data_IF_899755189604
#
_entry.id   IF_899755189604
#
_cell.length_a   1.000
_cell.length_b   1.000
_cell.length_c   1.000
_cell.angle_alpha   90.00
_cell.angle_beta   90.00
_cell.angle_gamma   90.00
#
_symmetry.space_group_name_H-M   'P 1'
#
loop_
_entity.id
_entity.type
_entity.pdbx_description
1 polymer ?
#
# COMPACT_ATOMS: atom_id res chain seq x y z
N UNK A 1 -17.39 -1.49 -13.86
CA UNK A 1 -16.14 -1.94 -13.89
C UNK A 1 -14.84 -2.75 -14.09
N UNK A 2 -14.18 -2.71 -15.18
CA UNK A 2 -13.50 -4.51 -15.50
C UNK A 2 -12.75 -5.08 -13.63
N UNK A 3 -13.27 -6.51 -14.16
CA UNK A 3 -12.30 -7.47 -12.88
C UNK A 3 -11.15 -7.46 -13.07
N UNK A 4 -10.53 -7.38 -14.64
CA UNK A 4 -9.13 -7.67 -14.23
C UNK A 4 -8.06 -6.55 -13.84
N UNK A 5 -9.09 -5.05 -13.95
CA UNK A 5 -8.59 -4.04 -13.63
C UNK A 5 -8.62 -3.74 -12.18
N UNK A 6 -9.26 -4.49 -11.32
CA UNK A 6 -9.82 -4.41 -9.92
C UNK A 6 -8.89 -5.33 -9.74
N UNK A 7 -8.43 -6.60 -10.04
CA UNK A 7 -8.00 -7.30 -9.42
C UNK A 7 -6.37 -7.02 -9.50
N UNK A 8 -5.90 -6.81 -10.68
CA UNK A 8 -4.21 -6.05 -10.82
C UNK A 8 -4.11 -4.90 -9.82
N UNK A 9 -5.26 -3.96 -9.59
CA UNK A 9 -5.57 -2.95 -8.31
C UNK A 9 -5.01 -3.76 -6.93
N UNK A 10 -5.57 -4.46 -6.71
CA UNK A 10 -5.40 -5.19 -5.43
C UNK A 10 -4.30 -5.76 -4.96
N UNK A 11 -3.73 -6.39 -6.81
CA UNK A 11 -2.53 -7.51 -6.14
C UNK A 11 -1.07 -6.13 -5.94
N UNK A 12 -1.51 -5.16 -7.13
CA UNK A 12 -0.02 -3.98 -6.84
C UNK A 12 -0.12 -2.93 -5.72
N UNK A 13 -1.47 -3.09 -4.79
CA UNK A 13 -1.83 -3.21 -3.29
C UNK A 13 -1.21 -3.92 -2.23
N UNK A 14 -1.05 -5.11 -2.54
CA UNK A 14 -0.52 -6.12 -1.96
C UNK A 14 1.26 -6.38 -2.22
N UNK A 15 1.20 -6.18 -3.15
CA UNK A 15 2.71 -5.94 -3.56
C UNK A 15 3.72 -4.84 -3.08
N UNK A 16 3.01 -3.37 -2.32
CA UNK A 16 3.69 -2.77 -2.13
C UNK A 16 4.02 -3.02 -0.21
N UNK A 17 3.22 -3.24 0.13
CA UNK A 17 2.95 -4.22 1.49
C UNK A 17 4.02 -5.45 1.46
N UNK A 18 4.49 -6.14 0.30
CA UNK A 18 5.70 -6.85 0.35
C UNK A 18 6.59 -6.21 0.55
N UNK A 19 7.16 -5.85 -0.48
CA UNK A 19 8.24 -4.32 -0.37
C UNK A 19 8.44 -3.75 0.42
N UNK A 20 8.10 -3.62 1.32
CA UNK A 20 8.12 -2.66 2.37
C UNK A 20 8.53 -3.84 3.75
N UNK A 21 8.22 -5.05 3.76
CA UNK A 21 8.90 -6.01 4.11
C UNK A 21 10.36 -6.47 4.31
N UNK A 22 10.85 -5.99 2.70
CA UNK A 22 12.10 -6.35 2.48
C UNK A 22 13.16 -4.81 2.80
N UNK A 23 12.47 -3.80 3.36
CA UNK A 23 13.12 -2.68 3.96
C UNK A 23 13.92 -3.19 4.91
N UNK A 24 15.46 -1.99 4.94
CA UNK A 24 15.96 -2.55 6.77
C UNK A 24 15.19 -1.82 7.16
N UNK A 25 15.06 -2.04 8.78
CA UNK A 25 15.06 -1.60 10.11
C UNK A 25 15.36 -0.10 10.25
N UNK A 26 16.72 0.38 9.29
CA UNK A 26 16.80 1.23 9.59
C UNK A 26 16.27 2.63 8.91
N UNK A 27 15.96 1.91 7.66
CA UNK A 27 15.88 2.91 6.83
C UNK A 27 13.76 3.13 7.33
N UNK A 28 13.31 2.07 7.58
CA UNK A 28 12.18 2.33 7.91
C UNK A 28 12.34 3.15 9.44
N UNK A 29 13.25 3.01 10.21
CA UNK A 29 13.11 3.56 11.04
C UNK A 29 13.76 5.60 10.89
N UNK A 30 14.49 5.78 9.76
CA UNK A 30 15.22 7.24 9.76
C UNK A 30 13.96 7.66 8.68
N UNK A 31 12.90 7.29 8.20
CA UNK A 31 11.19 7.78 8.02
C UNK A 31 9.94 7.75 8.31
N UNK A 32 9.64 7.84 9.83
CA UNK A 32 8.79 7.24 11.00
C UNK A 32 7.13 7.95 10.25
N UNK A 33 7.14 8.95 9.45
CA UNK A 33 5.77 9.38 8.53
C UNK A 33 5.69 9.27 7.73
N UNK A 34 6.34 7.99 7.22
CA UNK A 34 5.77 7.13 5.71
C UNK A 34 4.99 6.14 6.97
N UNK A 35 3.69 5.40 6.20
CA UNK A 35 3.17 4.91 6.53
C UNK A 35 3.11 3.31 6.46
N UNK A 36 4.09 3.20 6.80
CA UNK A 36 5.28 1.43 6.46
C UNK A 36 3.78 0.15 7.65
N UNK A 37 3.75 0.68 8.52
CA UNK A 37 3.03 -0.41 9.25
C UNK A 37 1.64 -0.55 8.59
N UNK A 38 1.02 0.19 7.85
CA UNK A 38 -0.10 0.35 7.62
C UNK A 38 -0.07 0.06 6.12
N UNK A 39 1.09 -0.31 5.39
CA UNK A 39 1.35 -0.70 3.73
C UNK A 39 1.25 -2.55 4.16
N UNK A 40 2.39 -3.01 5.33
CA UNK A 40 1.93 -4.04 5.50
C UNK A 40 0.70 -5.01 5.99
N UNK A 41 -0.41 -3.66 6.99
CA UNK A 41 -1.51 -4.10 7.33
C UNK A 41 -2.03 -4.56 6.43
N UNK A 42 -2.34 -3.48 5.04
CA UNK A 42 -3.10 -3.58 3.92
C UNK A 42 -2.95 -4.67 3.25
N UNK A 43 -1.36 -5.05 3.38
CA UNK A 43 -1.36 -6.41 2.53
C UNK A 43 -1.71 -7.60 2.96
N UNK A 44 -1.53 -7.84 4.41
CA UNK A 44 -2.07 -8.89 5.10
C UNK A 44 -4.13 -8.68 5.09
N UNK A 45 -4.40 -7.37 5.31
CA UNK A 45 -5.84 -7.88 4.88
C UNK A 45 -6.28 -7.75 3.51
N UNK A 46 -5.66 -7.55 2.71
CA UNK A 46 -6.01 -8.26 0.74
C UNK A 46 -5.76 -9.71 0.75
N UNK A 47 -4.93 -10.44 1.47
CA UNK A 47 -4.55 -11.97 1.08
C UNK A 47 -5.34 -12.44 2.08
N UNK A 48 -5.81 -12.29 3.19
CA UNK A 48 -6.36 -13.29 4.27
C UNK A 48 -7.95 -12.89 4.43
N UNK A 49 -8.81 -11.71 3.59
CA UNK A 49 -9.94 -11.48 3.77
C UNK A 49 -9.98 -10.94 2.19
N UNK A 50 -9.35 -11.41 1.21
CA UNK A 50 -9.62 -11.18 -0.33
C UNK A 50 -11.58 -11.45 -0.54
N UNK A 51 -11.72 -12.13 -0.34
CA UNK A 51 -13.38 -11.74 -1.04
C UNK A 51 -14.30 -10.78 0.10
N UNK A 52 -13.98 -10.56 1.27
CA UNK A 52 -14.19 -9.34 2.04
C UNK A 52 -13.99 -8.03 1.77
N UNK A 53 -13.04 -7.87 0.96
CA UNK A 53 -12.15 -6.31 0.40
C UNK A 53 -13.58 -5.67 -0.07
N UNK A 54 -13.46 -4.02 0.71
CA UNK A 54 -14.59 -3.56 0.46
C UNK A 54 -13.96 -2.58 -0.50
N UNK A 55 -14.49 -3.18 -1.82
CA UNK A 55 -14.16 -2.46 -3.45
C UNK A 55 -14.13 -0.76 -3.22
N UNK A 56 -15.14 -0.02 -2.63
CA UNK A 56 -14.96 1.65 -1.93
C UNK A 56 -13.86 1.91 -1.60
N UNK A 57 -13.34 0.65 -0.44
CA UNK A 57 -12.51 1.46 0.38
C UNK A 57 -11.20 1.25 -0.35
N UNK A 58 -10.65 0.16 -1.09
CA UNK A 58 -9.56 0.10 -2.73
C UNK A 58 -9.51 1.26 -2.94
N UNK A 59 -10.88 2.20 -3.69
CA UNK A 59 -10.78 2.89 -4.72
C UNK A 59 -10.53 4.50 -3.33
N UNK A 60 -10.83 4.22 -2.61
CA UNK A 60 -10.25 5.51 -1.75
C UNK A 60 -8.79 5.32 -1.49
N UNK A 61 -8.00 4.10 -0.80
CA UNK A 61 -6.67 3.93 -0.89
C UNK A 61 -5.76 4.40 -2.39
N UNK A 62 -6.86 4.33 -3.24
CA UNK A 62 -5.84 4.52 -4.69
C UNK A 62 -6.02 6.15 -4.99
N UNK A 63 -6.92 6.42 -4.44
CA UNK A 63 -6.94 7.59 -5.48
C UNK A 63 -6.81 9.03 -4.32
N UNK A 64 -6.18 8.61 -2.89
CA UNK A 64 -6.09 9.26 -1.73
C UNK A 64 -4.67 9.44 -0.97
N UNK A 65 -4.72 7.90 -0.40
CA UNK A 65 -3.56 7.59 0.34
C UNK A 65 -2.14 7.53 -0.64
N UNK A 66 -2.60 6.61 -1.86
CA UNK A 66 -1.37 6.25 -2.67
C UNK A 66 -0.66 7.46 -3.51
N UNK A 67 -1.57 8.33 -3.97
CA UNK A 67 -1.45 9.68 -4.45
C UNK A 67 -0.19 10.27 -3.44
N UNK A 68 -1.13 10.44 -2.16
CA UNK A 68 -0.35 11.12 -1.13
C UNK A 68 1.26 10.56 -0.93
N UNK A 69 1.11 9.00 -0.56
CA UNK A 69 2.34 8.41 -0.21
C UNK A 69 3.40 8.77 -1.72
N UNK A 70 2.98 8.84 -2.75
CA UNK A 70 4.18 8.52 -3.74
C UNK A 70 4.95 10.42 -3.91
N UNK A 71 3.69 11.40 -3.30
CA UNK A 71 4.66 12.83 -2.84
C UNK A 71 5.39 12.40 -2.14
N UNK A 72 5.05 12.28 -0.53
CA UNK A 72 6.05 12.08 0.09
C UNK A 72 7.02 10.86 -0.34
N UNK A 73 7.43 9.90 -0.50
CA UNK A 73 8.27 9.49 -1.25
C UNK A 73 9.16 10.00 -2.25
N UNK A 74 8.61 10.32 -2.71
CA UNK A 74 9.29 11.46 -3.80
C UNK A 74 9.98 12.57 -3.23
N UNK A 75 9.83 12.67 -2.25
CA UNK A 75 10.86 13.97 -1.37
C UNK A 75 11.53 13.04 -0.27
N UNK A 76 11.66 11.61 0.17
CA UNK A 76 12.79 11.43 0.60
C UNK A 76 13.95 11.85 0.25
N UNK A 77 15.22 11.93 1.38
CA UNK A 77 16.48 12.12 0.54
C UNK A 77 16.52 13.90 -0.14
N UNK A 78 15.99 14.41 -0.75
CA UNK A 78 15.67 15.82 -1.12
C UNK A 78 16.46 16.41 0.01
#
# INVERSE_FOLDING_TARGET
>A
MNSMMIEACIFNLSQIGELVNKLDKEYILKYPEVPWKKMKGLRNRIIHDYEGVNLKLIWEIIYIDIKSLKEQLLNLDK
#
